data_IF_513612937578
#
_entry.id   IF_513612937578
#
_cell.length_a   1.000
_cell.length_b   1.000
_cell.length_c   1.000
_cell.angle_alpha   90.00
_cell.angle_beta   90.00
_cell.angle_gamma   90.00
#
_symmetry.space_group_name_H-M   'P 1'
#
loop_
_entity.id
_entity.type
_entity.pdbx_description
1 polymer ?
#
# COMPACT_ATOMS: atom_id res chain seq x y z
N UNK A 1 4.81 -28.64 -9.21
CA UNK A 1 4.84 -26.83 -9.30
C UNK A 1 3.52 -25.93 -8.82
N UNK A 2 4.07 -25.39 -8.23
CA UNK A 2 3.24 -24.93 -7.28
C UNK A 2 2.65 -22.91 -7.97
N UNK A 3 1.53 -23.20 -8.51
CA UNK A 3 0.98 -21.67 -9.15
C UNK A 3 0.85 -20.91 -7.84
N UNK A 4 1.33 -19.68 -7.94
CA UNK A 4 0.91 -18.22 -7.12
C UNK A 4 0.46 -17.63 -7.96
N UNK A 5 -1.11 -17.77 -7.33
CA UNK A 5 -2.36 -16.28 -7.90
C UNK A 5 -0.86 -15.11 -7.17
N UNK A 6 -1.39 -13.78 -8.30
CA UNK A 6 -0.85 -12.63 -7.39
C UNK A 6 -1.65 -11.47 -7.75
N UNK A 7 -2.58 -11.06 -6.62
CA UNK A 7 -3.51 -9.79 -7.00
C UNK A 7 -2.40 -8.79 -6.59
N UNK A 8 -2.80 -7.72 -8.31
CA UNK A 8 -2.32 -6.33 -7.81
C UNK A 8 -3.46 -5.58 -7.92
N UNK A 9 -2.92 -4.51 -6.41
CA UNK A 9 -4.21 -3.38 -6.33
C UNK A 9 -3.62 -2.44 -6.92
N UNK A 10 -4.07 -1.70 -8.50
CA UNK A 10 -3.46 -0.31 -8.44
C UNK A 10 -4.11 0.66 -7.71
N UNK A 11 -3.90 1.49 -7.77
CA UNK A 11 -4.11 2.83 -6.67
C UNK A 11 -3.52 4.41 -7.67
N UNK A 12 -4.98 5.08 -7.49
CA UNK A 12 -4.31 6.16 -8.34
C UNK A 12 -4.76 7.59 -7.52
N UNK A 13 -4.45 8.68 -7.96
CA UNK A 13 -4.86 10.13 -7.48
C UNK A 13 -4.17 10.11 -5.94
N UNK A 14 -4.97 10.96 -5.36
CA UNK A 14 -4.72 11.16 -3.91
C UNK A 14 -5.79 10.31 -3.10
N UNK A 15 -4.59 9.58 -2.31
CA UNK A 15 -5.53 8.74 -1.16
C UNK A 15 -5.65 9.41 0.07
N UNK A 16 -6.69 9.74 0.96
CA UNK A 16 -6.97 10.23 2.39
C UNK A 16 -7.07 9.16 3.23
N UNK A 17 -7.16 9.72 4.87
CA UNK A 17 -7.44 8.82 5.93
C UNK A 17 -8.75 8.29 5.85
N UNK A 18 -9.82 8.39 5.00
CA UNK A 18 -11.13 7.61 4.83
C UNK A 18 -10.96 6.10 4.00
N UNK A 19 -10.20 6.39 3.05
CA UNK A 19 -9.56 5.34 2.12
C UNK A 19 -9.16 3.91 2.60
N UNK A 20 -8.61 4.26 3.84
CA UNK A 20 -7.55 2.90 4.89
C UNK A 20 -8.67 1.72 5.08
N UNK A 21 -9.94 2.33 5.73
CA UNK A 21 -10.90 0.99 5.62
C UNK A 21 -11.00 0.38 4.78
N UNK A 22 -11.28 0.99 3.69
CA UNK A 22 -11.49 0.32 2.08
C UNK A 22 -10.40 -0.43 1.98
N UNK A 23 -8.72 -0.08 1.74
CA UNK A 23 -8.00 -1.04 1.71
C UNK A 23 -7.58 -1.79 2.44
N UNK A 24 -7.98 -1.43 3.48
CA UNK A 24 -7.96 -2.81 4.34
C UNK A 24 -8.67 -4.36 3.75
N UNK A 25 -9.94 -3.46 3.92
CA UNK A 25 -11.18 -4.78 3.44
C UNK A 25 -10.55 -5.09 1.91
N UNK A 26 -9.84 -4.87 1.33
CA UNK A 26 -9.42 -5.11 -0.23
C UNK A 26 -8.45 -6.49 0.15
N UNK A 27 -7.23 -5.79 0.98
CA UNK A 27 -6.40 -6.69 1.20
C UNK A 27 -6.75 -8.22 2.23
N UNK A 28 -7.64 -7.88 2.80
CA UNK A 28 -8.32 -8.91 3.50
C UNK A 28 -9.46 -9.95 2.86
N UNK A 29 -9.62 -9.66 1.69
CA UNK A 29 -10.62 -10.52 0.44
C UNK A 29 -9.70 -11.39 -0.29
N UNK A 30 -8.61 -10.40 -0.55
CA UNK A 30 -7.93 -11.24 -1.40
C UNK A 30 -6.27 -11.91 -0.96
N UNK A 31 -6.30 -11.49 0.54
CA UNK A 31 -5.02 -12.66 1.27
C UNK A 31 -3.71 -12.15 1.27
N UNK A 32 -3.00 -12.51 1.66
CA UNK A 32 -1.34 -11.99 1.50
C UNK A 32 -1.10 -12.34 0.38
N UNK A 33 -1.12 -12.28 -0.76
CA UNK A 33 -0.46 -12.55 -2.04
C UNK A 33 -1.00 -10.92 -2.87
N UNK A 34 -1.45 -10.16 -2.75
CA UNK A 34 -1.85 -9.14 -2.70
C UNK A 34 -0.57 -7.96 -2.73
N UNK A 35 0.11 -7.41 -4.07
CA UNK A 35 0.76 -6.33 -4.15
C UNK A 35 0.27 -4.87 -4.33
N UNK A 36 0.60 -4.13 -3.94
CA UNK A 36 0.15 -2.31 -3.83
C UNK A 36 1.03 -1.82 -5.22
N UNK A 37 0.27 -1.54 -6.31
CA UNK A 37 0.97 -0.46 -7.43
C UNK A 37 0.34 0.93 -7.05
N UNK A 38 1.62 2.00 -6.96
CA UNK A 38 1.34 3.30 -6.46
C UNK A 38 1.66 3.93 -7.71
N UNK A 39 1.62 3.57 -8.84
CA UNK A 39 2.73 4.41 -10.15
C UNK A 39 1.67 5.63 -10.33
N UNK A 40 0.42 5.41 -10.20
CA UNK A 40 -0.50 6.61 -10.00
C UNK A 40 -1.17 7.62 -9.19
N UNK A 41 -0.33 6.78 -8.12
CA UNK A 41 -0.53 8.09 -6.60
C UNK A 41 0.32 9.29 -6.40
N UNK A 42 -0.40 10.73 -6.69
CA UNK A 42 0.03 11.60 -6.73
C UNK A 42 0.04 12.36 -5.00
N UNK A 43 -0.56 12.01 -4.26
CA UNK A 43 -0.86 12.97 -2.51
C UNK A 43 -1.58 11.47 -1.54
N UNK A 44 -0.43 11.53 -0.55
CA UNK A 44 -1.09 10.64 0.83
C UNK A 44 -1.03 11.18 1.46
N UNK A 45 -2.41 11.19 2.68
CA UNK A 45 -2.70 11.45 3.81
C UNK A 45 -1.17 10.53 4.87
N UNK A 46 -0.86 11.39 6.09
CA UNK A 46 0.14 10.65 7.34
C UNK A 46 -0.66 9.07 7.72
N UNK A 47 -2.10 9.41 7.68
CA UNK A 47 -2.64 7.85 8.12
C UNK A 47 -2.18 6.78 6.87
N UNK A 48 -2.67 7.40 5.76
CA UNK A 48 -1.95 6.33 4.56
C UNK A 48 -0.87 6.11 4.57
N UNK A 49 0.16 7.03 4.83
CA UNK A 49 1.82 6.64 4.83
C UNK A 49 2.02 5.69 6.21
N UNK A 50 1.56 6.17 7.45
CA UNK A 50 1.59 4.96 7.89
C UNK A 50 0.70 3.48 7.96
N UNK A 51 -0.29 3.35 7.09
CA UNK A 51 -0.78 1.87 7.40
C UNK A 51 -0.27 1.39 5.86
N UNK A 52 0.87 2.21 4.86
CA UNK A 52 1.80 1.44 4.15
C UNK A 52 2.78 0.80 4.47
N UNK A 53 3.81 1.99 5.27
CA UNK A 53 4.84 1.64 6.11
C UNK A 53 4.61 0.06 6.82
N UNK A 54 3.42 0.27 7.41
CA UNK A 54 2.48 -1.45 8.02
C UNK A 54 2.77 -2.34 6.89
N UNK A 55 1.59 -2.64 6.37
CA UNK A 55 2.03 -3.08 5.13
C UNK A 55 3.03 -3.81 4.62
N UNK A 56 4.19 -2.43 4.07
CA UNK A 56 5.58 -3.11 3.94
C UNK A 56 6.05 -4.00 5.22
N UNK A 57 6.22 -3.83 6.56
CA UNK A 57 6.62 -4.36 7.47
C UNK A 57 6.30 -5.25 7.75
N UNK A 58 4.75 -5.87 7.05
CA UNK A 58 3.99 -7.08 7.15
C UNK A 58 4.31 -7.85 6.02
N UNK A 59 4.87 -7.72 5.61
CA UNK A 59 5.92 -8.33 4.18
C UNK A 59 4.94 -8.17 2.38
N UNK A 60 4.28 -7.34 2.42
CA UNK A 60 3.69 -7.09 1.22
C UNK A 60 4.54 -5.64 0.38
N UNK A 61 4.77 -6.64 -0.98
CA UNK A 61 5.08 -5.60 -2.06
C UNK A 61 4.70 -4.37 -2.66
N UNK A 62 4.95 -3.08 -1.83
CA UNK A 62 4.73 -1.71 -2.69
C UNK A 62 5.58 -1.21 -4.23
N UNK A 63 4.80 -1.72 -5.20
CA UNK A 63 5.49 -1.05 -6.48
C UNK A 63 5.30 0.09 -6.81
N UNK A 64 6.54 0.70 -7.29
CA UNK A 64 6.47 2.07 -8.16
C UNK A 64 6.30 2.90 -7.12
N UNK A 65 6.62 2.74 -5.71
CA UNK A 65 6.20 4.25 -4.71
C UNK A 65 6.87 5.04 -4.36
N UNK A 66 6.57 6.05 -5.00
CA UNK A 66 7.31 7.17 -5.56
C UNK A 66 8.51 7.20 -4.21
N UNK A 67 9.63 8.32 -4.25
CA UNK A 67 10.79 8.78 -3.42
C UNK A 67 10.03 9.58 -2.33
N UNK A 68 8.92 10.46 -2.30
CA UNK A 68 8.43 10.72 -1.43
C UNK A 68 7.44 10.16 -0.25
N UNK A 69 6.96 9.38 -0.65
CA UNK A 69 6.34 8.29 0.00
C UNK A 69 7.10 7.37 0.70
N UNK A 70 8.21 6.79 0.64
CA UNK A 70 8.97 6.19 0.66
C UNK A 70 9.99 6.53 1.76
N UNK A 71 10.18 7.74 1.54
CA UNK A 71 10.99 8.83 3.04
C UNK A 71 10.06 9.39 3.82
N UNK A 72 8.43 9.97 3.38
CA UNK A 72 7.87 10.27 4.82
C UNK A 72 7.41 8.57 5.38
N UNK A 73 7.34 7.57 4.64
CA UNK A 73 6.66 6.42 5.35
C UNK A 73 8.37 6.16 6.34
N UNK A 74 9.87 6.59 6.19
CA UNK A 74 10.61 6.38 6.79
C UNK A 74 10.61 7.15 8.26
N UNK A 75 9.90 8.20 7.80
CA UNK A 75 9.82 9.56 9.18
C UNK A 75 8.49 8.97 9.83
N UNK A 76 7.73 8.15 9.62
CA UNK A 76 6.34 7.71 10.18
C UNK A 76 6.27 6.51 10.92
N UNK A 77 7.65 5.87 11.00
CA UNK A 77 8.14 4.31 11.26
C UNK A 77 7.72 4.57 12.90
N UNK A 78 6.76 3.69 13.75
CA UNK A 78 6.80 3.28 14.58
C UNK A 78 8.40 3.23 15.13
#
# INVERSE_FOLDING_TARGET
MTFKITVVLRMSGRINAEHVSELRACLLRHGPSVLLDLDEVQLVDVAVVRFLARCEAEGMELRNCSRYIREWMGRERP
#
